data_IF_527823915824
#
_entry.id   IF_527823915824
#
_cell.length_a   1.000
_cell.length_b   1.000
_cell.length_c   1.000
_cell.angle_alpha   90.00
_cell.angle_beta   90.00
_cell.angle_gamma   90.00
#
_symmetry.space_group_name_H-M   'P 1'
#
loop_
_entity.id
_entity.type
_entity.pdbx_description
1 polymer ?
#
# COMPACT_ATOMS: atom_id res chain seq x y z
N UNK A 1 28.80 -2.19 43.26
CA UNK A 1 28.86 -2.83 41.92
C UNK A 1 27.77 -2.84 41.42
N UNK A 2 26.28 -2.32 41.57
CA UNK A 2 25.07 -2.13 41.26
C UNK A 2 24.31 -1.04 40.73
N UNK A 3 25.59 -0.32 40.19
CA UNK A 3 24.56 1.17 39.89
C UNK A 3 25.23 1.24 37.97
N UNK A 4 25.05 0.35 37.38
CA UNK A 4 25.74 -0.04 36.01
C UNK A 4 25.01 -0.70 35.41
N UNK A 5 24.27 -2.14 36.28
CA UNK A 5 23.30 -2.38 35.29
C UNK A 5 22.12 -1.93 35.17
N UNK A 6 21.65 -1.09 35.82
CA UNK A 6 20.42 -0.27 35.59
C UNK A 6 20.07 0.24 34.18
N UNK A 7 20.79 1.36 33.82
CA UNK A 7 21.35 1.87 32.52
C UNK A 7 20.87 0.86 31.19
N UNK A 8 21.56 -0.11 31.07
CA UNK A 8 21.66 -0.89 30.34
C UNK A 8 19.85 -1.37 29.36
N UNK A 9 18.68 -1.36 30.76
CA UNK A 9 17.76 -1.99 30.49
C UNK A 9 16.90 -1.15 30.06
N UNK A 10 16.97 0.38 30.41
CA UNK A 10 16.13 1.28 30.32
C UNK A 10 16.13 1.67 28.66
N UNK A 11 17.25 0.92 27.58
CA UNK A 11 17.33 1.80 26.39
C UNK A 11 16.53 0.81 25.30
N UNK A 12 15.86 -0.80 25.71
CA UNK A 12 15.44 -1.53 24.92
C UNK A 12 13.93 -1.35 24.62
N UNK A 13 13.59 -0.27 25.80
CA UNK A 13 11.96 -0.26 26.15
C UNK A 13 11.29 0.79 24.55
N UNK A 14 10.29 0.56 23.96
CA UNK A 14 9.39 1.39 23.15
C UNK A 14 10.17 1.26 21.87
N UNK A 15 9.77 0.14 21.01
CA UNK A 15 9.81 0.00 19.93
C UNK A 15 8.48 -1.09 19.87
N UNK A 16 7.54 -0.49 20.51
CA UNK A 16 6.12 -1.11 20.37
C UNK A 16 5.93 0.02 18.34
N UNK A 17 6.64 -0.87 18.09
CA UNK A 17 5.58 -0.68 16.61
C UNK A 17 4.25 -1.08 16.51
N UNK A 18 3.24 -0.35 16.33
CA UNK A 18 1.95 -0.76 15.91
C UNK A 18 2.42 -1.64 14.41
N UNK A 19 1.82 -2.79 14.78
CA UNK A 19 1.88 -3.71 13.45
C UNK A 19 1.41 -2.76 12.44
N UNK A 20 2.29 -1.69 11.76
CA UNK A 20 1.33 -1.45 10.26
C UNK A 20 1.69 -2.64 9.16
N UNK A 21 0.55 -2.84 8.84
CA UNK A 21 0.51 -3.51 7.49
C UNK A 21 1.92 -3.32 6.42
N UNK A 22 2.30 -4.02 5.87
CA UNK A 22 3.54 -3.71 4.56
C UNK A 22 2.86 -2.70 3.96
N UNK A 23 3.86 -1.78 3.13
CA UNK A 23 3.46 -0.75 2.02
C UNK A 23 4.38 -1.15 1.07
N UNK A 24 2.99 -1.29 -0.05
CA UNK A 24 3.68 -1.96 -1.29
C UNK A 24 3.21 -0.52 -2.57
N UNK A 25 4.76 -0.80 -2.85
CA UNK A 25 5.30 -0.14 -4.12
C UNK A 25 4.04 -0.94 -5.37
N UNK A 26 3.51 0.54 -5.90
CA UNK A 26 2.95 -0.65 -7.21
C UNK A 26 3.15 0.40 -8.42
N UNK A 27 3.75 -0.10 -9.28
CA UNK A 27 4.51 0.46 -10.51
C UNK A 27 3.91 0.25 -11.86
N UNK A 28 3.07 1.02 -12.52
CA UNK A 28 2.25 1.09 -13.87
C UNK A 28 2.84 1.13 -14.62
N UNK A 29 2.78 0.53 -16.08
CA UNK A 29 3.25 0.83 -17.13
C UNK A 29 2.49 0.93 -18.81
N UNK A 30 2.26 2.24 -19.01
CA UNK A 30 1.30 2.30 -20.02
C UNK A 30 1.65 2.76 -21.10
N UNK A 31 3.14 2.70 -21.56
CA UNK A 31 3.44 2.77 -22.21
C UNK A 31 2.93 2.42 -23.94
N UNK A 32 2.85 0.83 -23.36
CA UNK A 32 1.58 0.23 -25.00
C UNK A 32 0.32 1.02 -25.07
N UNK A 33 -0.08 2.15 -24.70
CA UNK A 33 -1.30 3.03 -24.48
C UNK A 33 -0.77 4.42 -25.02
N UNK A 34 -0.11 4.63 -25.39
CA UNK A 34 0.52 5.81 -25.65
C UNK A 34 -0.48 6.38 -26.44
N UNK A 35 -0.47 8.06 -26.44
CA UNK A 35 -1.39 9.10 -27.02
C UNK A 35 -2.75 8.37 -26.59
N UNK A 36 -3.52 7.98 -25.87
CA UNK A 36 -4.60 7.89 -25.27
C UNK A 36 -4.30 8.84 -23.88
N UNK A 37 -5.61 9.01 -23.42
CA UNK A 37 -5.78 9.49 -21.89
C UNK A 37 -7.27 8.38 -21.15
N UNK A 38 -6.90 8.38 -20.32
CA UNK A 38 -8.08 7.89 -19.19
C UNK A 38 -7.68 7.83 -18.03
N UNK A 39 -8.01 7.00 -17.21
CA UNK A 39 -8.34 6.66 -15.75
C UNK A 39 -7.54 5.52 -15.06
N UNK A 40 -6.40 6.06 -14.28
CA UNK A 40 -5.92 5.13 -13.04
C UNK A 40 -7.20 4.66 -12.25
N UNK A 41 -8.09 3.98 -12.15
CA UNK A 41 -9.13 3.85 -11.58
C UNK A 41 -9.28 2.94 -10.51
N UNK A 42 -9.27 3.38 -9.20
CA UNK A 42 -9.18 2.67 -7.45
C UNK A 42 -10.55 1.97 -6.64
N UNK A 43 -10.84 1.12 -6.98
CA UNK A 43 -12.07 0.96 -6.05
C UNK A 43 -11.64 -0.48 -5.25
N UNK A 44 -12.43 0.20 -3.84
CA UNK A 44 -12.16 -0.92 -2.75
C UNK A 44 -13.49 -0.84 -1.94
N UNK A 45 -13.75 -2.29 -2.26
CA UNK A 45 -14.96 -3.32 -1.85
C UNK A 45 -14.99 -4.02 -0.66
N UNK A 46 -16.09 -4.04 0.36
CA UNK A 46 -15.81 -4.87 0.85
C UNK A 46 -16.93 -6.09 0.81
N UNK A 47 -16.15 -7.24 1.06
CA UNK A 47 -16.99 -8.71 0.66
C UNK A 47 -18.34 -9.07 1.89
N UNK A 48 -19.36 -9.20 1.36
CA UNK A 48 -20.54 -9.58 2.39
C UNK A 48 -20.25 -8.52 3.38
N UNK A 49 -20.27 -9.05 4.91
CA UNK A 49 -20.11 -8.28 6.18
C UNK A 49 -18.88 -8.20 6.37
N UNK A 50 -18.03 -7.54 5.94
CA UNK A 50 -16.57 -7.08 5.94
C UNK A 50 -16.52 -6.08 6.88
N UNK A 51 -15.51 -6.07 8.09
CA UNK A 51 -15.32 -5.01 9.18
C UNK A 51 -14.65 -4.02 8.64
N UNK A 52 -14.89 -2.95 8.93
CA UNK A 52 -14.14 -1.94 8.45
C UNK A 52 -12.64 -1.49 8.36
N UNK A 53 -12.61 -1.26 6.87
CA UNK A 53 -11.14 -1.47 6.70
C UNK A 53 -10.88 -0.28 5.59
N UNK A 54 -9.23 -0.06 5.62
CA UNK A 54 -9.21 1.54 4.95
C UNK A 54 -7.83 0.90 3.92
N UNK A 55 -7.53 1.44 2.71
CA UNK A 55 -6.50 1.66 1.93
C UNK A 55 -6.14 3.21 1.63
N UNK A 56 -4.81 3.48 2.23
CA UNK A 56 -4.30 4.95 1.84
C UNK A 56 -3.14 4.71 0.50
N UNK A 57 -3.60 5.38 -0.05
CA UNK A 57 -2.67 5.72 -1.44
C UNK A 57 -1.95 6.85 -1.49
N UNK A 58 -0.63 6.97 -1.56
CA UNK A 58 0.36 8.29 -1.14
C UNK A 58 1.59 7.78 -2.40
N UNK A 59 2.14 8.85 -2.26
CA UNK A 59 3.94 8.95 -3.24
C UNK A 59 3.24 9.02 -4.75
N UNK A 60 2.14 9.67 -5.27
CA UNK A 60 2.19 9.32 -6.43
C UNK A 60 3.22 10.28 -7.72
N UNK A 61 3.13 9.28 -8.66
CA UNK A 61 3.61 9.71 -9.48
C UNK A 61 3.80 9.24 -11.14
N UNK A 62 4.00 10.33 -12.57
CA UNK A 62 3.61 9.94 -13.81
C UNK A 62 3.15 11.13 -14.16
N UNK A 63 2.26 11.14 -15.15
CA UNK A 63 1.24 12.14 -16.15
C UNK A 63 0.01 11.98 -15.56
N UNK A 64 -0.43 12.59 -14.65
CA UNK A 64 -1.52 13.30 -13.70
C UNK A 64 -1.71 14.62 -13.77
N UNK A 65 -2.83 13.79 -14.61
CA UNK A 65 -3.96 15.11 -15.15
C UNK A 65 -5.40 15.33 -14.37
N UNK A 66 -5.72 16.79 -13.95
CA UNK A 66 -6.77 17.25 -13.39
C UNK A 66 -6.59 16.72 -12.12
N UNK A 67 -8.09 16.69 -11.25
CA UNK A 67 -8.63 16.24 -10.18
C UNK A 67 -9.17 15.18 -10.18
N UNK A 68 -8.82 14.11 -9.69
CA UNK A 68 -9.16 12.77 -9.90
C UNK A 68 -10.47 13.27 -9.48
N UNK A 69 -11.29 12.03 -9.37
CA UNK A 69 -12.80 11.20 -8.89
C UNK A 69 -12.96 11.23 -7.65
N UNK A 70 -14.13 11.42 -6.90
CA UNK A 70 -14.42 10.01 -5.39
C UNK A 70 -15.72 10.08 -5.11
N UNK A 71 -15.93 8.71 -5.21
CA UNK A 71 -17.00 8.35 -4.76
C UNK A 71 -17.12 7.45 -3.29
N UNK A 72 -18.22 7.62 -2.61
CA UNK A 72 -18.61 7.15 -1.30
C UNK A 72 -17.18 7.62 -0.38
N UNK A 73 -16.52 6.43 0.57
CA UNK A 73 -16.03 6.62 1.47
C UNK A 73 -14.36 6.97 0.86
N UNK A 74 -14.52 7.67 -0.23
CA UNK A 74 -13.18 8.11 -0.55
C UNK A 74 -12.82 9.34 -0.51
N UNK A 75 -11.64 9.87 0.12
CA UNK A 75 -11.38 11.24 0.61
C UNK A 75 -9.57 11.76 0.03
N UNK A 76 -9.25 12.55 -0.28
CA UNK A 76 -7.82 13.24 -0.79
C UNK A 76 -7.93 13.57 -1.82
N UNK A 77 -6.52 13.68 -2.35
CA UNK A 77 -5.68 13.52 -3.86
C UNK A 77 -4.79 13.32 -4.05
N UNK A 78 -4.52 12.59 -5.33
CA UNK A 78 -3.23 12.30 -5.44
C UNK A 78 -1.84 12.88 -5.33
N UNK A 79 -2.36 14.54 -5.18
CA UNK A 79 -1.31 15.43 -4.94
C UNK A 79 -0.60 15.16 -2.98
N UNK A 80 -1.03 14.66 -2.33
CA UNK A 80 -0.93 14.60 -0.99
C UNK A 80 -0.88 12.53 -0.77
N UNK A 81 -2.62 12.77 -0.41
CA UNK A 81 -2.59 10.77 -0.49
C UNK A 81 -4.48 10.82 -0.50
N UNK A 82 -4.50 9.61 -1.12
CA UNK A 82 -6.04 9.06 -0.77
C UNK A 82 -6.24 7.99 0.07
N UNK A 83 -7.26 8.30 0.55
CA UNK A 83 -7.83 7.00 1.70
C UNK A 83 -8.98 6.48 1.05
N UNK A 84 -8.99 5.32 0.87
CA UNK A 84 -10.57 4.81 0.69
C UNK A 84 -10.61 4.02 1.60
N UNK A 85 -12.10 4.23 2.15
CA UNK A 85 -12.35 3.59 3.12
C UNK A 85 -13.85 2.30 2.76
N UNK A 86 -14.13 0.90 2.92
CA UNK A 86 -14.89 0.17 2.44
C UNK A 86 -16.45 -0.02 2.82
N UNK A 87 -16.76 1.21 3.46
CA UNK A 87 -18.01 1.16 3.83
C UNK A 87 -19.46 0.99 2.66
N UNK A 88 -20.68 1.34 2.99
CA UNK A 88 -21.56 0.94 2.43
C UNK A 88 -21.53 1.87 0.80
N UNK A 89 -21.10 0.40 -0.04
CA UNK A 89 -21.80 0.93 -1.37
C UNK A 89 -20.36 0.77 -2.26
N UNK A 90 -20.29 1.88 -3.41
CA UNK A 90 -19.59 2.43 -4.03
C UNK A 90 -18.61 3.01 -3.84
N UNK A 91 -16.65 2.43 -3.59
CA UNK A 91 -15.99 3.24 -2.89
C UNK A 91 -14.80 3.30 -4.00
N UNK A 92 -14.58 4.27 -4.71
CA UNK A 92 -13.96 4.75 -6.13
C UNK A 92 -12.84 6.17 -5.67
N UNK A 93 -11.80 5.97 -6.25
CA UNK A 93 -11.02 7.14 -6.44
C UNK A 93 -10.08 6.64 -8.14
N UNK A 94 -10.94 7.82 -9.02
CA UNK A 94 -10.15 7.42 -10.61
C UNK A 94 -9.77 8.84 -10.62
N UNK A 95 -8.65 8.67 -10.83
CA UNK A 95 -7.29 9.92 -11.45
C UNK A 95 -7.27 9.77 -12.67
N UNK A 96 -7.98 10.83 -13.42
CA UNK A 96 -7.75 11.11 -14.74
C UNK A 96 -5.71 11.44 -15.16
N UNK A 97 -5.40 10.50 -16.21
CA UNK A 97 -4.18 10.40 -16.76
C UNK A 97 -3.94 10.55 -18.21
N UNK A 98 -2.61 10.96 -18.73
CA UNK A 98 -2.24 10.46 -20.05
C UNK A 98 -1.50 9.57 -20.06
N UNK A 99 -2.05 8.74 -20.97
CA UNK A 99 -0.94 6.95 -20.86
C UNK A 99 0.14 7.09 -21.79
N UNK A 100 0.97 6.44 -21.97
CA UNK A 100 2.13 6.34 -22.38
C UNK A 100 3.45 6.39 -22.00
N UNK A 101 3.18 6.41 -20.24
CA UNK A 101 4.40 6.57 -19.62
C UNK A 101 4.40 5.49 -18.71
N UNK A 102 5.06 6.17 -17.46
CA UNK A 102 4.81 4.80 -16.40
C UNK A 102 4.38 5.98 -15.24
N UNK A 103 3.65 5.23 -14.41
CA UNK A 103 3.11 5.64 -13.17
C UNK A 103 3.24 4.84 -11.98
N UNK A 104 3.14 5.69 -11.11
CA UNK A 104 3.96 4.91 -9.51
C UNK A 104 3.14 5.21 -7.97
N UNK A 105 2.60 4.42 -6.90
CA UNK A 105 2.30 5.33 -5.96
C UNK A 105 2.72 3.73 -5.00
N UNK A 106 2.25 4.06 -3.70
CA UNK A 106 2.09 3.45 -2.52
C UNK A 106 0.88 3.33 -2.00
N UNK A 107 0.45 2.06 -1.59
CA UNK A 107 -0.31 1.64 -1.02
C UNK A 107 -0.17 0.75 0.54
N UNK A 108 -0.78 1.04 1.17
CA UNK A 108 -1.06 0.45 2.89
C UNK A 108 -2.53 0.02 3.14
N UNK A 109 -2.92 -0.53 4.23
CA UNK A 109 -4.01 -1.23 4.53
C UNK A 109 -3.93 -1.25 6.24
N UNK A 110 -5.23 -1.01 6.31
CA UNK A 110 -5.50 -1.18 8.10
C UNK A 110 -7.02 -1.88 7.59
N UNK A 111 -6.96 -3.26 8.31
CA UNK A 111 -8.26 -4.21 7.64
C UNK A 111 -8.69 -4.51 9.21
N UNK A 112 -9.75 -4.23 9.26
CA UNK A 112 -10.34 -4.89 10.68
C UNK A 112 -10.72 -6.58 10.70
N UNK A 113 -11.63 -6.33 11.76
CA UNK A 113 -12.04 -7.53 11.95
C UNK A 113 -11.18 -9.19 12.72
N UNK A 114 -11.98 -10.20 12.83
CA UNK A 114 -11.24 -11.10 13.43
C UNK A 114 -10.57 -12.20 12.25
N UNK A 115 -9.75 -13.07 12.27
CA UNK A 115 -9.38 -14.02 11.63
C UNK A 115 -10.06 -15.05 11.31
N UNK A 116 -11.09 -15.17 9.73
CA UNK A 116 -11.97 -15.71 9.03
C UNK A 116 -13.28 -14.92 8.86
N UNK A 117 -13.19 -13.56 9.01
CA UNK A 117 -14.01 -12.78 8.64
C UNK A 117 -14.26 -12.60 7.25
N UNK A 118 -14.88 -11.85 6.89
CA UNK A 118 -15.15 -11.81 5.59
C UNK A 118 -13.86 -10.87 4.91
N UNK A 119 -13.58 -10.62 3.90
CA UNK A 119 -12.51 -9.79 3.54
C UNK A 119 -12.63 -8.33 2.31
N UNK A 120 -11.99 -7.53 2.16
CA UNK A 120 -11.77 -6.49 1.20
C UNK A 120 -11.40 -6.26 0.23
N UNK A 121 -11.56 -5.96 -0.95
CA UNK A 121 -10.80 -5.76 -2.19
C UNK A 121 -10.23 -4.48 -2.56
N UNK A 122 -9.19 -4.38 -2.43
CA UNK A 122 -8.63 -3.23 -3.40
C UNK A 122 -8.56 -3.09 -5.01
N UNK A 123 -9.50 -2.57 -6.26
CA UNK A 123 -8.92 -2.91 -7.19
C UNK A 123 -8.48 -2.04 -7.61
N UNK A 124 -7.56 -2.13 -8.82
CA UNK A 124 -7.17 -1.24 -10.00
C UNK A 124 -7.41 -1.39 -11.17
N UNK A 125 -7.92 -0.59 -11.88
CA UNK A 125 -7.89 -0.64 -13.63
C UNK A 125 -8.17 0.15 -14.39
N UNK A 126 -7.27 0.23 -15.91
CA UNK A 126 -7.24 1.13 -16.35
C UNK A 126 -8.46 1.41 -17.68
N UNK A 127 -9.16 2.18 -17.12
CA UNK A 127 -10.07 2.74 -17.98
C UNK A 127 -10.36 3.96 -18.82
N UNK A 128 -10.54 3.79 -19.97
CA UNK A 128 -11.03 5.38 -21.09
C UNK A 128 -12.09 5.99 -20.45
N UNK A 129 -12.39 7.33 -21.13
CA UNK A 129 -13.85 8.33 -20.54
C UNK A 129 -14.98 8.16 -20.72
N UNK A 130 -15.56 6.83 -21.42
CA UNK A 130 -16.00 6.08 -21.10
C UNK A 130 -16.26 4.91 -20.36
N UNK A 131 -15.26 4.71 -19.59
CA UNK A 131 -15.59 4.23 -18.32
C UNK A 131 -15.38 2.11 -19.06
N UNK A 132 -14.19 2.21 -19.66
CA UNK A 132 -14.09 1.07 -20.10
C UNK A 132 -13.11 0.68 -20.57
N UNK A 133 -12.45 -0.95 -20.19
CA UNK A 133 -11.59 -1.11 -19.94
C UNK A 133 -10.00 -1.09 -20.96
N UNK A 134 -9.22 -0.40 -20.87
CA UNK A 134 -8.32 -0.53 -21.85
C UNK A 134 -6.89 -0.98 -21.47
N UNK A 135 -6.69 -1.98 -22.81
CA UNK A 135 -5.40 -2.65 -22.88
C UNK A 135 -5.33 -3.86 -22.04
N UNK A 136 -6.18 -4.08 -20.89
CA UNK A 136 -7.00 -5.22 -20.18
C UNK A 136 -8.00 -5.56 -20.42
N UNK A 137 -8.81 -6.68 -20.01
CA UNK A 137 -9.63 -7.04 -19.73
C UNK A 137 -10.74 -6.76 -18.64
N UNK A 138 -10.35 -6.18 -17.53
CA UNK A 138 -10.13 -6.29 -16.05
C UNK A 138 -9.17 -5.72 -15.48
N UNK A 139 -9.40 -5.45 -13.99
CA UNK A 139 -8.46 -5.40 -12.80
C UNK A 139 -7.09 -5.72 -13.16
N UNK A 140 -5.80 -4.44 -13.67
CA UNK A 140 -4.32 -4.80 -13.78
C UNK A 140 -3.34 -5.02 -12.24
N UNK A 141 -4.14 -4.72 -11.37
CA UNK A 141 -3.63 -5.02 -9.99
C UNK A 141 -5.06 -5.21 -9.04
N UNK A 142 -5.04 -6.39 -8.22
CA UNK A 142 -5.76 -6.89 -6.79
C UNK A 142 -5.25 -6.84 -6.23
N UNK A 143 -5.29 -6.63 -4.56
CA UNK A 143 -5.07 -6.60 -3.47
C UNK A 143 -6.48 -7.27 -2.63
N UNK A 144 -6.14 -8.93 -2.51
CA UNK A 144 -7.17 -9.44 -1.22
C UNK A 144 -6.81 -9.31 -0.32
N UNK A 145 -7.76 -8.61 1.10
CA UNK A 145 -7.02 -8.64 1.98
C UNK A 145 -8.07 -9.24 3.25
N UNK A 146 -7.72 -10.34 3.41
CA UNK A 146 -8.66 -11.44 4.62
C UNK A 146 -7.92 -10.65 5.88
N UNK A 147 -8.75 -10.85 7.24
CA UNK A 147 -8.51 -10.44 8.31
C UNK A 147 -7.58 -11.68 9.22
N UNK A 148 -6.17 -11.24 9.88
CA UNK A 148 -5.39 -12.31 9.93
C UNK A 148 -4.86 -13.40 8.90
N UNK A 149 -4.94 -12.93 7.33
CA UNK A 149 -4.08 -13.70 6.57
C UNK A 149 -3.06 -12.31 6.28
N UNK A 150 -2.07 -13.02 5.44
CA UNK A 150 -0.94 -12.22 4.12
C UNK A 150 -1.87 -11.60 3.32
N UNK A 151 -1.64 -10.19 3.09
CA UNK A 151 -2.36 -9.63 1.80
C UNK A 151 -2.06 -10.43 0.87
N UNK A 152 -2.89 -11.08 -0.38
CA UNK A 152 -2.85 -11.72 -1.85
C UNK A 152 -3.04 -10.22 -2.89
N UNK A 153 -1.88 -10.62 -3.51
CA UNK A 153 -2.36 -9.80 -4.57
C UNK A 153 -1.32 -10.81 -6.08
N UNK A 154 -2.86 -9.91 -7.27
CA UNK A 154 -2.69 -10.23 -8.33
C UNK A 154 -2.06 -9.31 -9.07
N UNK A 155 -1.28 -9.46 -10.11
CA UNK A 155 -1.58 -8.31 -11.07
C UNK A 155 -1.24 -8.71 -12.60
N UNK A 156 -2.11 -8.25 -13.54
CA UNK A 156 -1.50 -8.55 -15.33
C UNK A 156 0.29 -7.29 -15.35
N UNK A 157 1.32 -8.85 -15.19
CA UNK A 157 1.97 -8.62 -15.79
C UNK A 157 2.61 -7.62 -16.87
N UNK A 158 1.76 -7.58 -17.28
CA UNK A 158 1.79 -6.18 -19.12
C UNK A 158 1.86 -5.02 -18.12
N UNK A 159 1.61 -4.42 -17.48
CA UNK A 159 1.06 -3.35 -16.99
C UNK A 159 1.11 -2.99 -15.53
N UNK A 160 1.59 -4.04 -14.41
CA UNK A 160 1.74 -3.61 -13.08
C UNK A 160 2.70 -4.39 -13.00
N UNK A 161 3.74 -4.12 -11.78
CA UNK A 161 4.37 -5.10 -10.90
C UNK A 161 4.13 -4.27 -9.16
N UNK A 162 4.27 -4.94 -8.27
CA UNK A 162 3.94 -4.87 -6.74
C UNK A 162 5.13 -5.39 -6.28
N UNK A 163 5.54 -4.47 -5.01
CA UNK A 163 6.59 -5.05 -4.51
C UNK A 163 6.06 -4.19 -2.76
N UNK A 164 6.76 -5.10 -2.14
CA UNK A 164 6.38 -4.51 -0.63
C UNK A 164 8.06 -4.02 -0.25
N UNK A 165 7.78 -2.51 0.47
CA UNK A 165 8.51 -1.40 0.36
C UNK A 165 9.37 -2.30 2.00
N UNK A 166 10.73 -2.11 1.94
CA UNK A 166 11.37 -3.06 2.77
C UNK A 166 11.08 -1.74 3.72
N UNK A 167 10.91 -2.06 5.25
CA UNK A 167 10.97 -1.16 6.69
C UNK A 167 11.98 -0.76 6.65
N UNK A 168 12.74 1.07 6.76
CA UNK A 168 13.88 1.16 6.90
C UNK A 168 14.18 0.75 8.29
N UNK A 169 13.67 1.02 9.26
CA UNK A 169 14.02 0.48 10.42
C UNK A 169 14.70 -0.65 10.91
N UNK A 170 13.98 -1.73 10.56
CA UNK A 170 14.20 -3.37 10.48
C UNK A 170 16.28 -3.33 10.09
N UNK A 171 16.62 -3.14 9.35
CA UNK A 171 17.87 -2.82 8.80
C UNK A 171 18.88 -2.07 9.35
N UNK A 172 18.55 -0.73 10.05
CA UNK A 172 18.93 0.30 11.20
C UNK A 172 19.04 -0.69 12.54
N UNK A 173 18.14 -0.75 12.86
CA UNK A 173 18.00 -2.05 14.40
C UNK A 173 18.76 -3.32 14.20
N UNK A 174 18.99 -4.34 13.05
CA UNK A 174 19.88 -5.54 12.79
C UNK A 174 21.28 -4.88 13.03
N UNK A 175 21.62 -4.11 12.03
CA UNK A 175 22.66 -3.41 11.98
C UNK A 175 22.96 -2.52 13.90
N UNK A 176 22.39 -1.85 14.44
CA UNK A 176 22.42 -1.23 15.80
C UNK A 176 22.73 -3.10 16.54
N UNK A 177 22.33 -4.18 16.30
CA UNK A 177 22.07 -4.96 16.87
C UNK A 177 23.74 -5.90 17.29
N UNK A 178 24.24 -5.98 15.74
CA UNK A 178 25.25 -6.40 14.99
C UNK A 178 26.65 -5.46 15.96
N UNK A 179 26.39 -4.22 15.70
CA UNK A 179 27.47 -3.48 16.52
C UNK A 179 27.53 -3.28 17.73
N UNK A 180 26.72 -3.79 18.76
CA UNK A 180 26.61 -3.98 19.90
C UNK A 180 26.84 -5.26 20.45
N UNK A 181 26.87 -6.19 19.89
CA UNK A 181 27.20 -7.34 19.64
C UNK A 181 29.20 -7.92 19.47
N UNK A 182 29.51 -6.99 18.55
CA UNK A 182 30.82 -6.95 18.09
C UNK A 182 31.43 -6.05 19.36
N UNK A 183 30.76 -4.97 19.67
CA UNK A 183 31.69 -4.39 21.42
C UNK A 183 31.93 -5.37 22.17
N UNK A 184 30.46 -5.74 22.78
CA UNK A 184 30.80 -7.05 24.12
C UNK A 184 31.57 -8.11 23.76
N UNK A 185 31.79 -8.31 22.55
CA UNK A 185 32.43 -9.19 22.11
C UNK A 185 34.18 -8.83 22.43
N UNK A 186 34.53 -7.65 22.32
CA UNK A 186 36.40 -7.09 21.84
C UNK A 186 35.97 -6.85 23.84
N UNK A 187 34.76 -6.67 24.76
CA UNK A 187 35.16 -6.41 26.40
C UNK A 187 35.53 -7.38 26.94
N UNK A 188 35.03 -9.04 26.24
CA UNK A 188 35.63 -10.45 26.76
C UNK A 188 36.48 -10.87 26.80
N UNK A 189 37.30 -10.15 26.11
CA UNK A 189 38.59 -10.59 25.52
C UNK A 189 39.69 -9.68 26.04
#
# INVERSE_FOLDING_TARGET
MTRWLAVLILWCAVAAGALAGPIYRVSVDTTALAGQAGYLDFLFLGLQDAAPASATLSNFTGDLDGSGLLTGDAAGSSADRVVLGNGNGWNEFAQHVNFGGRFGFDVSFAVGGAPGDSGTNLALALLDDASQYVGAAGDIVTFALLPGQADAVATDARFASVQAVPEPGSVALLAVGLLGMAFAARRRN
#
